data_IF_079044299396
#
_entry.id   IF_079044299396
#
_cell.length_a   1.000
_cell.length_b   1.000
_cell.length_c   1.000
_cell.angle_alpha   90.00
_cell.angle_beta   90.00
_cell.angle_gamma   90.00
#
_symmetry.space_group_name_H-M   'P 1'
#
loop_
_entity.id
_entity.type
_entity.pdbx_description
1 polymer ?
#
# COMPACT_ATOMS: atom_id res chain seq x y z
N UNK A 1 15.57 -1.29 -22.16
CA UNK A 1 15.37 -1.50 -20.49
C UNK A 1 16.70 -1.70 -20.56
N UNK A 2 16.99 -1.15 -19.65
CA UNK A 2 18.54 -1.29 -18.39
C UNK A 2 18.49 -2.11 -17.36
N UNK A 3 19.78 -3.61 -17.71
CA UNK A 3 19.70 -4.24 -16.46
C UNK A 3 20.19 -3.72 -15.11
N UNK A 4 19.99 -3.99 -13.63
CA UNK A 4 19.98 -3.21 -12.61
C UNK A 4 21.16 -4.04 -12.39
N UNK A 5 22.65 -3.30 -12.31
CA UNK A 5 23.70 -3.18 -11.92
C UNK A 5 23.65 -3.87 -10.41
N UNK A 6 24.55 -4.95 -10.38
CA UNK A 6 24.96 -5.22 -8.78
C UNK A 6 25.67 -4.15 -7.86
N UNK A 7 25.04 -4.29 -6.51
CA UNK A 7 25.47 -3.17 -5.74
C UNK A 7 26.90 -2.82 -5.85
N UNK A 8 27.63 -4.12 -5.99
CA UNK A 8 29.30 -3.78 -5.25
C UNK A 8 30.04 -2.67 -7.15
N UNK A 9 29.05 -3.27 -8.08
CA UNK A 9 29.37 -2.65 -9.63
C UNK A 9 28.76 -1.04 -9.34
N UNK A 10 27.53 -0.89 -9.03
CA UNK A 10 26.99 0.33 -8.35
C UNK A 10 28.02 1.40 -7.87
N UNK A 11 28.34 0.80 -6.24
CA UNK A 11 29.33 1.50 -5.61
C UNK A 11 30.60 2.12 -5.68
N UNK A 12 31.03 1.07 -7.11
CA UNK A 12 32.32 1.45 -7.96
C UNK A 12 32.26 2.15 -9.15
N UNK A 13 31.01 2.25 -9.53
CA UNK A 13 30.37 3.23 -11.01
C UNK A 13 30.96 2.79 -11.88
N UNK A 14 31.03 1.22 -11.88
CA UNK A 14 31.82 0.03 -13.28
C UNK A 14 30.56 -0.38 -13.95
N UNK A 15 30.96 -0.78 -15.09
CA UNK A 15 30.13 -1.42 -15.50
C UNK A 15 29.63 -3.13 -15.38
N UNK A 16 28.16 -3.42 -15.02
CA UNK A 16 28.09 -4.81 -15.02
C UNK A 16 27.49 -5.04 -15.78
N UNK A 17 27.86 -6.55 -16.63
CA UNK A 17 27.35 -7.31 -16.97
C UNK A 17 25.54 -8.03 -16.75
N UNK A 18 25.22 -7.47 -15.36
CA UNK A 18 23.82 -8.49 -14.85
C UNK A 18 23.87 -9.75 -15.09
N UNK A 19 25.00 -10.29 -15.35
CA UNK A 19 24.40 -11.78 -14.88
C UNK A 19 24.44 -12.09 -13.31
N UNK A 20 23.92 -13.61 -13.46
CA UNK A 20 23.03 -14.02 -12.35
C UNK A 20 23.71 -15.42 -11.80
N UNK A 21 24.11 -16.06 -10.71
CA UNK A 21 24.47 -15.48 -9.51
C UNK A 21 25.15 -14.46 -9.52
N UNK A 22 26.54 -14.04 -10.06
CA UNK A 22 27.37 -13.46 -10.47
C UNK A 22 27.65 -12.59 -11.46
N UNK A 23 28.17 -11.52 -11.40
CA UNK A 23 28.66 -10.98 -13.13
C UNK A 23 29.68 -11.23 -13.06
N UNK A 24 30.07 -10.81 -14.28
CA UNK A 24 31.77 -11.44 -14.67
C UNK A 24 32.50 -10.22 -14.12
N UNK A 25 32.61 -9.36 -13.99
CA UNK A 25 33.36 -7.85 -13.04
C UNK A 25 33.41 -8.82 -11.86
N UNK A 26 32.54 -9.05 -11.17
CA UNK A 26 32.90 -9.15 -9.36
C UNK A 26 33.73 -10.79 -9.50
N UNK A 27 33.04 -11.36 -10.29
CA UNK A 27 33.44 -12.77 -10.36
C UNK A 27 35.55 -13.04 -10.70
N UNK A 28 35.89 -11.75 -12.26
CA UNK A 28 36.98 -11.55 -12.34
C UNK A 28 37.80 -10.42 -10.86
N UNK A 29 37.16 -10.05 -9.89
CA UNK A 29 37.66 -9.57 -8.75
C UNK A 29 37.56 -10.37 -7.43
N UNK A 30 36.91 -11.56 -7.67
CA UNK A 30 36.67 -12.33 -6.27
C UNK A 30 35.81 -11.22 -5.31
N UNK A 31 34.94 -10.25 -5.57
CA UNK A 31 34.14 -9.48 -4.92
C UNK A 31 33.00 -10.06 -4.50
N UNK A 32 32.11 -9.91 -2.90
CA UNK A 32 30.66 -10.46 -2.82
C UNK A 32 29.88 -9.19 -4.11
N UNK A 33 28.90 -10.25 -4.59
CA UNK A 33 28.17 -9.83 -5.57
C UNK A 33 26.79 -9.71 -5.46
N UNK A 34 26.58 -8.82 -4.87
CA UNK A 34 24.97 -8.54 -4.17
C UNK A 34 24.06 -7.96 -5.28
N UNK A 35 22.58 -8.35 -5.25
CA UNK A 35 21.72 -7.59 -6.27
C UNK A 35 20.74 -7.39 -5.29
N UNK A 36 20.54 -5.81 -5.36
CA UNK A 36 19.51 -5.44 -4.11
C UNK A 36 18.16 -6.29 -5.47
N UNK A 37 17.07 -6.69 -4.60
CA UNK A 37 15.31 -7.04 -4.89
C UNK A 37 15.10 -6.16 -5.68
N UNK A 38 14.68 -7.32 -7.48
CA UNK A 38 14.26 -6.69 -8.91
C UNK A 38 13.76 -5.33 -8.71
N UNK A 39 14.23 -4.24 -9.12
CA UNK A 39 13.46 -3.11 -8.93
C UNK A 39 11.90 -3.16 -9.36
N UNK A 40 11.95 -4.01 -10.25
CA UNK A 40 10.15 -4.63 -10.92
C UNK A 40 9.24 -5.17 -9.87
N UNK A 41 10.14 -5.90 -8.97
CA UNK A 41 9.46 -6.18 -7.70
C UNK A 41 8.69 -5.16 -6.72
N UNK A 42 9.93 -4.33 -6.54
CA UNK A 42 9.86 -3.03 -5.35
C UNK A 42 9.02 -1.94 -6.01
N UNK A 43 8.69 -2.24 -7.51
CA UNK A 43 7.38 -1.46 -8.00
C UNK A 43 6.40 -2.30 -8.04
N UNK A 44 6.37 -3.35 -8.39
CA UNK A 44 4.77 -4.21 -8.24
C UNK A 44 4.42 -4.32 -7.03
N UNK A 45 5.38 -4.40 -5.89
CA UNK A 45 4.84 -4.38 -4.18
C UNK A 45 4.20 -3.04 -4.23
N UNK A 46 5.02 -1.85 -4.08
CA UNK A 46 4.33 -0.45 -4.03
C UNK A 46 3.04 -0.55 -4.57
N UNK A 47 2.77 -0.56 -5.96
CA UNK A 47 1.64 -0.49 -6.49
C UNK A 47 0.61 -1.18 -5.93
N UNK A 48 0.80 -2.76 -6.16
CA UNK A 48 0.17 -3.79 -5.10
C UNK A 48 -0.49 -3.07 -4.10
N UNK A 49 0.14 -2.55 -2.91
CA UNK A 49 0.01 -1.78 -1.48
C UNK A 49 -1.19 -0.76 -1.50
N UNK A 50 -0.43 0.14 -2.90
CA UNK A 50 -1.46 1.28 -2.68
C UNK A 50 -3.11 1.01 -3.73
N UNK A 51 -3.02 -0.04 -4.37
CA UNK A 51 -4.37 -0.36 -5.15
C UNK A 51 -5.06 -0.97 -3.87
N UNK A 52 -4.39 -2.17 -2.78
CA UNK A 52 -4.86 -2.61 -1.64
C UNK A 52 -5.42 -0.98 -0.92
N UNK A 53 -4.45 -0.55 -0.43
CA UNK A 53 -5.37 0.58 0.31
C UNK A 53 -6.49 1.52 -0.54
N UNK A 54 -6.77 2.00 -1.74
CA UNK A 54 -7.23 2.27 -2.21
C UNK A 54 -9.17 1.52 -2.49
N UNK A 55 -8.52 0.04 -2.35
CA UNK A 55 -9.44 -0.64 -2.08
C UNK A 55 -10.69 -0.91 -1.10
N UNK A 56 -9.63 -0.96 0.16
CA UNK A 56 -9.96 -0.42 0.72
C UNK A 56 -11.01 0.88 1.49
N UNK A 57 -10.39 2.06 0.95
CA UNK A 57 -11.10 3.65 0.97
C UNK A 57 -12.00 3.25 0.33
N UNK A 58 -12.23 2.76 -0.94
CA UNK A 58 -13.19 2.53 -1.86
C UNK A 58 -14.57 1.60 -0.93
N UNK A 59 -14.11 0.49 -0.52
CA UNK A 59 -15.08 -0.37 0.99
C UNK A 59 -15.93 0.64 1.85
N UNK A 60 -14.63 1.61 2.55
CA UNK A 60 -15.22 2.10 3.62
C UNK A 60 -16.55 3.09 3.21
N UNK A 61 -15.92 3.93 2.09
CA UNK A 61 -16.89 5.11 1.51
C UNK A 61 -18.65 3.84 0.89
N UNK A 62 -18.52 3.11 0.73
CA UNK A 62 -19.31 2.24 0.06
C UNK A 62 -20.48 1.83 1.79
N UNK A 63 -19.61 1.69 2.49
CA UNK A 63 -20.44 0.90 3.89
C UNK A 63 -21.26 2.30 4.37
N UNK A 64 -20.39 3.84 4.32
CA UNK A 64 -20.93 5.20 4.74
C UNK A 64 -22.36 5.27 4.11
N UNK A 65 -22.23 5.00 2.38
CA UNK A 65 -23.27 5.17 1.85
C UNK A 65 -24.55 4.12 2.44
N UNK A 66 -23.82 2.59 2.25
CA UNK A 66 -24.99 2.12 2.40
C UNK A 66 -25.75 2.04 3.73
N UNK A 67 -25.04 2.62 5.01
CA UNK A 67 -25.49 2.88 6.43
C UNK A 67 -26.46 4.34 6.33
N UNK A 68 -26.33 4.72 5.55
CA UNK A 68 -27.04 6.49 5.41
C UNK A 68 -28.36 6.02 4.69
N UNK A 69 -28.33 4.95 3.91
CA UNK A 69 -29.26 4.66 3.10
C UNK A 69 -30.28 3.33 3.82
N UNK A 70 -30.42 2.73 4.38
CA UNK A 70 -30.17 1.54 5.18
C UNK A 70 -31.14 1.75 6.39
N UNK A 71 -30.63 2.45 7.26
CA UNK A 71 -30.62 3.00 8.65
C UNK A 71 -32.30 3.57 8.98
N UNK A 72 -32.29 3.88 10.52
CA UNK A 72 -33.15 4.48 10.99
C UNK A 72 -32.60 5.89 10.25
N UNK A 73 -33.93 7.45 10.41
CA UNK A 73 -33.93 8.61 9.96
C UNK A 73 -32.89 9.49 10.87
N UNK A 74 -33.03 8.89 12.06
CA UNK A 74 -32.56 9.63 13.54
C UNK A 74 -30.96 8.82 13.33
N UNK A 75 -30.25 7.74 13.08
CA UNK A 75 -29.53 7.16 13.05
C UNK A 75 -28.50 8.25 11.69
N UNK A 76 -29.07 7.94 10.49
CA UNK A 76 -28.30 8.71 9.36
C UNK A 76 -28.54 9.61 9.42
N UNK A 77 -29.24 10.60 10.24
CA UNK A 77 -29.01 12.13 10.56
C UNK A 77 -27.70 12.18 11.66
N UNK A 78 -27.51 11.07 12.44
CA UNK A 78 -26.25 11.26 13.61
C UNK A 78 -25.47 11.01 12.82
N UNK A 79 -25.02 10.07 11.55
CA UNK A 79 -23.74 9.66 10.40
C UNK A 79 -23.62 11.25 9.85
N UNK A 80 -24.16 11.46 9.49
CA UNK A 80 -24.25 12.73 8.44
C UNK A 80 -23.65 13.92 9.38
N UNK A 81 -24.32 14.15 10.84
CA UNK A 81 -23.83 15.57 11.33
C UNK A 81 -22.34 15.09 11.73
N UNK A 82 -21.75 13.69 12.24
CA UNK A 82 -20.30 13.33 12.37
C UNK A 82 -19.40 13.29 11.44
N UNK A 83 -20.06 13.33 9.76
CA UNK A 83 -19.45 13.39 8.70
C UNK A 83 -18.98 14.88 8.38
N UNK A 84 -19.90 15.66 8.71
CA UNK A 84 -19.44 17.47 8.89
C UNK A 84 -19.18 17.75 9.57
N UNK A 85 -18.67 16.96 11.08
CA UNK A 85 -17.97 17.66 12.54
C UNK A 85 -16.40 17.20 12.32
N UNK A 86 -15.91 15.96 12.03
CA UNK A 86 -15.15 14.94 11.79
C UNK A 86 -14.30 15.09 10.51
N UNK A 87 -13.29 15.03 9.95
CA UNK A 87 -12.52 14.68 9.30
C UNK A 87 -12.19 13.55 8.27
N UNK A 88 -12.02 12.26 10.37
CA UNK A 88 -11.92 10.79 9.99
C UNK A 88 -13.36 10.34 9.81
N UNK A 89 -13.21 9.89 8.28
CA UNK A 89 -14.19 8.38 8.11
C UNK A 89 -14.08 7.10 8.81
N UNK A 90 -13.13 7.13 8.80
CA UNK A 90 -12.64 5.62 9.68
C UNK A 90 -13.12 5.72 11.33
N UNK A 91 -12.92 6.51 11.69
CA UNK A 91 -13.59 6.75 12.81
C UNK A 91 -15.14 6.96 13.16
N UNK A 92 -15.71 7.66 12.12
CA UNK A 92 -17.16 7.65 11.76
C UNK A 92 -17.76 6.46 11.89
N UNK A 93 -17.18 5.49 10.81
CA UNK A 93 -17.49 4.16 10.66
C UNK A 93 -17.70 3.68 11.84
N UNK A 94 -16.58 3.70 12.69
CA UNK A 94 -16.22 2.65 14.01
C UNK A 94 -17.49 2.88 14.96
N UNK A 95 -17.09 3.92 15.08
CA UNK A 95 -18.60 4.73 16.26
C UNK A 95 -19.92 4.44 15.91
N UNK A 96 -20.74 4.01 14.63
CA UNK A 96 -21.35 3.80 14.13
C UNK A 96 -21.51 2.45 14.53
N UNK A 97 -20.68 1.59 14.03
CA UNK A 97 -20.62 0.06 14.06
C UNK A 97 -20.56 -0.17 15.31
N UNK A 98 -19.75 0.55 16.30
CA UNK A 98 -19.68 0.20 17.77
C UNK A 98 -21.16 0.83 18.73
N UNK A 99 -21.76 1.59 18.56
CA UNK A 99 -23.35 1.91 19.00
C UNK A 99 -24.26 1.73 18.47
N UNK A 100 -24.41 0.46 17.60
CA UNK A 100 -25.06 -0.91 17.03
C UNK A 100 -24.93 -1.78 17.84
N UNK A 101 -23.94 -1.89 18.70
CA UNK A 101 -23.49 -2.96 18.95
C UNK A 101 -24.11 -3.26 20.82
N UNK A 102 -24.10 -1.93 21.05
CA UNK A 102 -25.07 -1.68 22.34
C UNK A 102 -26.56 -1.30 22.83
N UNK A 103 -26.79 -1.30 21.14
CA UNK A 103 -28.75 -1.03 21.17
C UNK A 103 -29.30 -2.37 20.99
N UNK A 104 -28.45 -3.51 20.77
CA UNK A 104 -28.87 -4.73 20.40
C UNK A 104 -28.94 -5.92 21.40
#
# INVERSE_FOLDING_TARGET
KAKAACETCRARKTKCDAKRPECSACASRGSKCEYDIDPDITRYTSLKRRYQDLEQEHTELLDVLDMLRSRSEDDAFSILQRIRTSTDIRATISFIKEGDLLAQ
#
